data_IF_522409000181
#
_entry.id   IF_522409000181
#
_cell.length_a   1.000
_cell.length_b   1.000
_cell.length_c   1.000
_cell.angle_alpha   90.00
_cell.angle_beta   90.00
_cell.angle_gamma   90.00
#
_symmetry.space_group_name_H-M   'P 1'
#
loop_
_entity.id
_entity.type
_entity.pdbx_description
1 polymer ?
#
# COMPACT_ATOMS: atom_id res chain seq x y z
N UNK A 1 -1.85 21.40 2.70
CA UNK A 1 -0.20 20.63 3.16
C UNK A 1 -0.22 19.20 3.26
N UNK A 2 -1.26 18.42 3.78
CA UNK A 2 -1.21 16.93 3.75
C UNK A 2 -1.05 16.29 2.52
N UNK A 3 -1.43 17.03 1.07
CA UNK A 3 -1.55 16.72 -0.39
C UNK A 3 -0.10 16.77 -0.68
N UNK A 4 0.31 17.17 -0.45
CA UNK A 4 2.02 17.43 -0.50
C UNK A 4 3.06 17.27 0.03
N UNK A 5 3.09 16.90 1.20
CA UNK A 5 3.53 16.10 1.73
C UNK A 5 3.58 14.45 1.58
N UNK A 6 1.91 13.99 1.28
CA UNK A 6 2.04 13.03 0.76
C UNK A 6 3.10 12.45 -0.94
N UNK A 7 2.29 13.45 -1.40
CA UNK A 7 3.52 13.35 -2.59
C UNK A 7 5.15 13.63 -2.72
N UNK A 8 5.51 14.24 -1.86
CA UNK A 8 6.88 14.33 -1.59
C UNK A 8 7.24 12.58 -1.26
N UNK A 9 6.34 12.48 0.27
CA UNK A 9 6.71 11.17 0.64
C UNK A 9 7.12 9.68 -0.79
N UNK A 10 5.73 9.76 -1.49
CA UNK A 10 5.62 9.27 -2.21
C UNK A 10 6.97 8.73 -3.51
N UNK A 11 7.15 10.69 -3.61
CA UNK A 11 8.51 10.96 -4.85
C UNK A 11 9.72 10.14 -4.33
N UNK A 12 9.58 10.27 -2.69
CA UNK A 12 11.25 9.56 -2.12
C UNK A 12 11.27 8.43 -1.66
N UNK A 13 10.30 7.96 -1.79
CA UNK A 13 9.83 6.57 -1.82
C UNK A 13 10.18 5.88 -2.96
N UNK A 14 9.73 6.06 -4.27
CA UNK A 14 10.32 5.60 -5.43
C UNK A 14 11.63 6.41 -5.35
N UNK A 15 12.32 7.30 -5.49
CA UNK A 15 13.48 7.24 -5.57
C UNK A 15 14.52 6.47 -4.98
N UNK A 16 14.20 6.05 -4.04
CA UNK A 16 14.79 5.10 -3.03
C UNK A 16 14.59 3.98 -3.80
N UNK A 17 13.65 3.11 -4.10
CA UNK A 17 12.95 1.51 -4.15
C UNK A 17 13.38 1.30 -5.76
N UNK A 18 13.72 2.03 -6.64
CA UNK A 18 14.15 1.62 -7.56
C UNK A 18 15.05 1.30 -7.80
N UNK A 19 16.63 2.74 -7.08
CA UNK A 19 17.81 1.85 -7.24
C UNK A 19 18.26 0.96 -6.44
N UNK A 20 17.79 0.94 -5.23
CA UNK A 20 17.37 -0.32 -4.19
C UNK A 20 17.39 -1.54 -4.66
N UNK A 21 16.02 -1.45 -5.38
CA UNK A 21 15.67 -2.78 -6.64
C UNK A 21 16.68 -3.09 -7.63
N UNK A 22 17.59 -1.76 -8.53
CA UNK A 22 17.81 -2.38 -9.67
C UNK A 22 18.92 -3.01 -8.72
N UNK A 23 19.80 -2.30 -7.95
CA UNK A 23 20.92 -2.95 -7.22
C UNK A 23 20.82 -4.37 -6.42
N UNK A 24 19.72 -4.99 -6.09
CA UNK A 24 19.87 -5.94 -5.10
C UNK A 24 18.50 -6.80 -5.89
N UNK A 25 19.38 -7.13 -7.07
CA UNK A 25 18.26 -8.45 -7.59
C UNK A 25 17.98 -9.82 -6.99
N UNK A 26 19.44 -9.94 -6.02
CA UNK A 26 19.33 -11.00 -5.03
C UNK A 26 18.32 -11.26 -4.42
N UNK A 27 17.83 -12.91 -4.75
CA UNK A 27 16.66 -13.33 -3.74
C UNK A 27 16.66 -13.32 -2.25
N UNK A 28 15.72 -12.67 -2.12
CA UNK A 28 15.72 -13.11 -0.34
C UNK A 28 14.51 -14.27 -0.06
N UNK A 29 14.70 -14.80 1.15
CA UNK A 29 14.06 -15.72 1.69
C UNK A 29 12.56 -15.28 2.58
N UNK A 30 11.43 -15.29 1.91
CA UNK A 30 10.42 -14.80 2.68
C UNK A 30 9.65 -15.97 3.81
N UNK A 31 9.73 -16.02 5.03
CA UNK A 31 8.72 -16.49 5.89
C UNK A 31 7.77 -15.80 6.36
N UNK A 32 6.36 -16.98 6.45
CA UNK A 32 5.63 -16.94 6.61
C UNK A 32 4.98 -17.00 7.94
N UNK A 33 4.90 -16.46 8.98
CA UNK A 33 4.21 -16.47 9.63
C UNK A 33 3.00 -16.63 9.78
N UNK A 34 1.92 -17.30 10.62
CA UNK A 34 2.54 -18.46 11.23
C UNK A 34 2.55 -19.78 11.20
N UNK A 35 3.21 -19.78 9.19
CA UNK A 35 2.99 -20.88 9.07
C UNK A 35 4.69 -21.10 8.71
N UNK A 36 4.87 -22.26 8.16
CA UNK A 36 6.29 -23.33 8.14
C UNK A 36 6.82 -22.92 6.77
N UNK A 37 6.24 -22.14 6.16
CA UNK A 37 6.63 -22.29 4.53
C UNK A 37 7.20 -20.88 4.49
N UNK A 38 9.05 -21.30 3.89
CA UNK A 38 9.84 -20.12 2.91
C UNK A 38 9.69 -20.37 1.79
N UNK A 39 9.87 -19.24 1.17
CA UNK A 39 9.82 -18.79 -0.71
C UNK A 39 10.74 -18.21 -0.55
N UNK A 40 11.76 -18.09 -1.87
CA UNK A 40 12.86 -17.66 -2.47
C UNK A 40 12.06 -16.79 -3.42
N UNK A 41 11.84 -15.36 -3.27
CA UNK A 41 11.75 -13.80 -4.11
C UNK A 41 12.69 -13.39 -4.11
N UNK A 42 13.60 -13.10 -5.71
CA UNK A 42 14.18 -11.57 -6.17
C UNK A 42 13.30 -10.25 -5.55
N UNK A 43 14.06 -9.48 -4.44
CA UNK A 43 13.88 -8.80 -3.55
C UNK A 43 13.45 -7.44 -3.81
N UNK A 44 13.45 -7.25 -5.23
CA UNK A 44 12.32 -6.28 -6.49
C UNK A 44 11.10 -6.64 -6.46
N UNK A 45 10.98 -8.28 -6.71
CA UNK A 45 9.61 -8.55 -6.35
C UNK A 45 8.14 -8.33 -5.16
N UNK A 46 9.31 -8.57 -4.05
CA UNK A 46 8.58 -8.17 -2.69
C UNK A 46 8.32 -6.64 -2.54
N UNK A 47 9.21 -6.42 -2.34
CA UNK A 47 8.88 -4.68 -2.73
C UNK A 47 7.89 -4.03 -3.74
N UNK A 48 7.52 -4.84 -4.99
CA UNK A 48 6.57 -3.91 -5.43
C UNK A 48 5.35 -4.43 -5.45
N UNK A 49 5.60 -5.73 -4.42
CA UNK A 49 4.36 -5.98 -4.39
C UNK A 49 3.83 -5.58 -2.76
N UNK A 50 4.43 -5.17 -2.16
CA UNK A 50 4.33 -4.58 -0.73
C UNK A 50 3.67 -2.92 -1.25
N UNK A 51 4.44 -2.14 -2.39
CA UNK A 51 3.58 -1.43 -2.44
C UNK A 51 2.59 -1.59 -3.15
N UNK A 52 2.06 -2.20 -4.00
CA UNK A 52 1.14 -2.55 -4.64
C UNK A 52 -0.45 -2.96 -3.84
N UNK A 53 0.20 -3.51 -2.55
CA UNK A 53 -0.68 -3.96 -1.99
C UNK A 53 -1.21 -2.67 -0.28
N UNK A 54 0.00 -1.64 -0.51
CA UNK A 54 -0.52 -0.71 -0.25
C UNK A 54 -1.40 0.68 -0.57
N UNK A 55 -1.17 0.27 -2.02
CA UNK A 55 -2.24 1.18 -3.31
C UNK A 55 -3.54 0.26 -3.20
N UNK A 56 -3.65 -0.70 -2.89
CA UNK A 56 -5.23 -1.72 -2.87
C UNK A 56 -5.33 -1.53 -1.63
N UNK A 57 -5.16 -1.43 -0.74
CA UNK A 57 -5.76 -0.97 0.89
C UNK A 57 -6.16 0.35 0.91
N UNK A 58 -5.49 1.36 0.31
CA UNK A 58 -5.67 2.37 0.32
C UNK A 58 -6.56 2.97 -0.11
N UNK A 59 -6.92 2.36 -1.01
CA UNK A 59 -8.05 2.45 -2.02
C UNK A 59 -9.43 1.85 -1.41
N UNK A 60 -8.72 0.30 -0.99
CA UNK A 60 -10.36 -0.01 -0.33
C UNK A 60 -10.74 0.66 0.85
N UNK A 61 -9.78 1.40 1.82
CA UNK A 61 -10.26 2.15 2.66
C UNK A 61 -11.51 3.23 2.64
N UNK A 62 -10.69 4.31 1.30
CA UNK A 62 -11.72 4.92 0.66
C UNK A 62 -13.28 4.50 0.39
N UNK A 63 -13.03 3.58 -0.69
CA UNK A 63 -14.68 2.50 -0.59
C UNK A 63 -15.34 2.33 0.51
N UNK A 64 -15.02 1.56 1.29
CA UNK A 64 -15.52 1.54 2.44
C UNK A 64 -16.29 2.70 3.32
N UNK A 65 -15.17 4.27 3.20
CA UNK A 65 -15.91 5.51 3.88
C UNK A 65 -16.77 6.18 3.10
N UNK A 66 -16.99 5.77 2.05
CA UNK A 66 -17.68 5.77 0.87
C UNK A 66 -19.33 5.44 0.84
N UNK A 67 -18.95 3.97 1.45
CA UNK A 67 -20.19 3.11 1.38
C UNK A 67 -20.42 3.19 3.14
N UNK A 68 -20.20 3.74 3.69
CA UNK A 68 -20.70 4.15 5.17
C UNK A 68 -21.26 5.64 5.35
N UNK A 69 -20.92 6.36 5.02
CA UNK A 69 -21.11 7.79 4.55
C UNK A 69 -22.45 7.81 4.02
N UNK A 70 -23.21 6.86 3.45
CA UNK A 70 -24.36 7.37 2.56
C UNK A 70 -25.49 6.64 3.29
N UNK A 71 -25.30 6.94 4.81
CA UNK A 71 -26.46 6.43 5.80
C UNK A 71 -27.02 7.29 6.77
N UNK A 72 -26.18 8.47 6.36
CA UNK A 72 -26.19 9.70 7.53
C UNK A 72 -26.69 10.77 7.32
N UNK A 73 -26.73 11.22 5.72
CA UNK A 73 -27.72 12.21 4.46
C UNK A 73 -29.45 12.16 5.22
N UNK A 74 -29.72 10.86 5.41
CA UNK A 74 -31.33 10.79 6.10
C UNK A 74 -32.10 11.36 7.04
N UNK A 75 -31.31 12.00 7.85
CA UNK A 75 -31.60 12.79 9.07
C UNK A 75 -31.40 13.96 9.46
N UNK A 76 -31.40 14.77 8.15
CA UNK A 76 -31.42 16.20 8.63
C UNK A 76 -32.69 16.84 7.27
N UNK A 77 -33.21 15.75 6.98
CA UNK A 77 -34.64 16.22 6.41
C UNK A 77 -35.81 16.25 7.13
N UNK A 78 -36.04 16.80 8.46
CA UNK A 78 -37.63 16.55 8.50
C UNK A 78 -37.98 18.26 9.08
N UNK A 79 -38.92 18.72 8.69
CA UNK A 79 -39.13 20.20 8.57
C UNK A 79 -39.66 20.92 9.56
#
# INVERSE_FOLDING_TARGET
MLRLARRIAVLVLTLLFIPFALSNRQSVALAFWPFDGVIEVPLYLLLVAVLALGIILGGFARLVERLGSRGRSRRVSSP
#
